data_IF_975757341160
#
_entry.id   IF_975757341160
#
_cell.length_a   1.000
_cell.length_b   1.000
_cell.length_c   1.000
_cell.angle_alpha   90.00
_cell.angle_beta   90.00
_cell.angle_gamma   90.00
#
_symmetry.space_group_name_H-M   'P 1'
#
loop_
_entity.id
_entity.type
_entity.pdbx_description
1 polymer ?
#
# COMPACT_ATOMS: atom_id res chain seq x y z
N UNK A 1 -58.38 -3.78 3.14
CA UNK A 1 -58.08 -3.34 1.93
C UNK A 1 -56.40 -3.23 2.68
N UNK A 2 -55.68 -3.79 2.05
CA UNK A 2 -53.88 -3.75 2.38
C UNK A 2 -53.28 -2.75 1.50
N UNK A 3 -52.10 -2.00 1.78
CA UNK A 3 -50.97 -2.30 1.19
C UNK A 3 -49.92 -2.52 2.34
N UNK A 4 -49.33 -3.63 2.56
CA UNK A 4 -47.64 -4.19 1.73
C UNK A 4 -46.57 -2.71 2.14
N UNK A 5 -45.97 -3.82 2.99
CA UNK A 5 -44.49 -2.94 3.48
C UNK A 5 -43.55 -3.59 2.73
N UNK A 6 -42.98 -3.43 1.61
CA UNK A 6 -41.72 -3.11 0.42
C UNK A 6 -40.90 -3.20 1.76
N UNK A 7 -40.31 -4.72 1.95
CA UNK A 7 -38.60 -4.92 2.36
C UNK A 7 -37.50 -3.41 1.61
N UNK A 8 -37.06 -2.44 1.86
CA UNK A 8 -36.10 -1.34 1.37
C UNK A 8 -35.28 -2.43 1.41
N UNK A 9 -34.43 -2.90 -0.01
CA UNK A 9 -33.10 -3.13 -0.08
C UNK A 9 -32.08 -2.30 0.07
N UNK A 10 -31.42 -2.70 1.01
CA UNK A 10 -30.09 -1.37 1.45
C UNK A 10 -29.36 -1.81 0.09
N UNK A 11 -29.53 -0.89 -1.40
CA UNK A 11 -28.46 -0.67 -2.07
C UNK A 11 -27.12 0.06 -1.30
N UNK A 12 -26.72 -0.44 -0.88
CA UNK A 12 -24.90 -0.16 -0.59
C UNK A 12 -24.28 0.84 -1.82
N UNK A 13 -24.60 1.73 -2.10
CA UNK A 13 -24.29 2.74 -3.53
C UNK A 13 -23.35 3.37 -2.60
N UNK A 14 -21.99 3.04 -2.38
CA UNK A 14 -21.23 4.02 -1.65
C UNK A 14 -20.48 4.81 -2.67
N UNK A 15 -21.21 5.91 -2.88
CA UNK A 15 -20.23 7.39 -3.49
C UNK A 15 -19.08 7.36 -2.92
N UNK A 16 -18.21 7.25 -3.28
CA UNK A 16 -16.99 7.80 -2.88
C UNK A 16 -17.20 8.86 -4.78
N UNK A 17 -17.09 10.29 -4.64
CA UNK A 17 -16.79 10.62 -5.74
C UNK A 17 -15.71 11.33 -4.47
N UNK A 18 -14.28 10.97 -4.50
CA UNK A 18 -13.26 11.51 -4.20
C UNK A 18 -12.60 11.93 -5.36
N UNK A 19 -11.85 13.34 -5.65
CA UNK A 19 -11.02 13.41 -6.29
C UNK A 19 -9.93 12.64 -6.30
N UNK A 20 -10.23 11.02 -6.79
CA UNK A 20 -9.92 9.88 -7.33
C UNK A 20 -8.37 10.03 -8.24
N UNK A 21 -6.96 10.02 -7.83
CA UNK A 21 -6.09 9.99 -8.62
C UNK A 21 -5.95 8.91 -9.28
N UNK A 22 -6.20 8.71 -10.72
CA UNK A 22 -6.27 7.66 -11.44
C UNK A 22 -4.48 6.81 -11.77
N UNK A 23 -3.76 6.13 -10.70
CA UNK A 23 -3.26 5.48 -10.51
C UNK A 23 -2.56 4.30 -11.81
N UNK A 24 -2.55 4.54 -12.78
CA UNK A 24 -1.96 2.83 -13.66
C UNK A 24 -0.77 2.51 -13.34
N UNK A 25 0.52 2.48 -12.58
CA UNK A 25 1.01 2.11 -12.43
C UNK A 25 1.85 2.58 -10.54
N UNK A 26 2.46 1.21 -10.28
CA UNK A 26 3.28 1.74 -8.85
C UNK A 26 4.73 0.82 -8.96
N UNK A 27 5.83 1.47 -9.22
CA UNK A 27 6.88 0.88 -9.20
C UNK A 27 7.24 0.89 -7.53
N UNK A 28 8.00 0.07 -6.67
CA UNK A 28 9.12 0.04 -5.44
C UNK A 28 9.72 0.09 -5.61
N UNK A 29 10.86 0.82 -4.93
CA UNK A 29 12.06 0.99 -5.09
C UNK A 29 12.69 0.69 -4.00
N UNK A 30 13.86 -0.25 -3.78
CA UNK A 30 14.70 -0.54 -2.49
C UNK A 30 15.24 0.83 -2.61
N UNK A 31 15.60 1.58 -1.34
CA UNK A 31 16.27 2.53 -1.73
C UNK A 31 18.38 2.32 -0.87
N UNK A 32 18.33 0.90 -0.67
CA UNK A 32 19.81 0.89 -0.10
C UNK A 32 20.32 1.02 -1.74
N UNK A 33 20.08 -0.02 -2.93
CA UNK A 33 20.60 0.24 -4.15
C UNK A 33 20.01 0.90 -5.32
N UNK A 34 18.68 1.91 -5.02
CA UNK A 34 18.08 3.14 -5.90
C UNK A 34 17.81 1.80 -7.26
N UNK A 35 17.36 0.08 -6.49
CA UNK A 35 16.78 -0.64 -7.58
C UNK A 35 15.20 -0.58 -7.92
N UNK A 36 14.47 -0.35 -8.60
CA UNK A 36 13.08 -1.33 -9.09
C UNK A 36 13.15 -2.83 -8.35
N UNK A 37 12.32 -3.60 -7.09
CA UNK A 37 12.48 -4.52 -6.81
C UNK A 37 11.24 -4.94 -7.31
N UNK A 38 9.79 -3.89 -7.11
CA UNK A 38 8.50 -4.70 -7.81
C UNK A 38 7.77 -3.48 -8.38
N UNK A 39 6.70 -4.11 -8.96
CA UNK A 39 6.05 -3.07 -9.81
C UNK A 39 4.82 -3.86 -10.08
N UNK A 40 3.39 -3.04 -10.10
CA UNK A 40 1.80 -3.34 -10.00
C UNK A 40 1.84 -2.53 -11.03
N UNK A 41 1.05 -3.41 -12.57
CA UNK A 41 0.22 -2.59 -12.97
C UNK A 41 -0.59 -3.66 -13.52
N UNK A 42 -1.91 -3.02 -13.91
CA UNK A 42 -3.29 -4.81 -14.53
C UNK A 42 -3.93 -5.02 -12.86
N UNK A 43 -3.66 -4.72 -11.77
CA UNK A 43 -3.87 -5.64 -11.04
C UNK A 43 -2.81 -6.44 -10.62
N UNK A 44 -1.50 -6.79 -11.03
CA UNK A 44 -0.96 -7.74 -10.94
C UNK A 44 0.66 -7.01 -10.31
N UNK A 45 1.03 -7.74 -9.54
CA UNK A 45 2.22 -7.76 -9.19
C UNK A 45 3.49 -8.40 -10.37
N UNK A 46 4.63 -7.90 -10.27
CA UNK A 46 5.82 -7.94 -10.64
C UNK A 46 7.24 -8.13 -9.99
N UNK A 47 8.23 -8.76 -9.87
CA UNK A 47 9.24 -8.89 -8.72
C UNK A 47 8.50 -9.20 -7.70
N UNK A 48 9.26 -8.76 -6.56
CA UNK A 48 9.29 -9.68 -5.06
C UNK A 48 10.19 -8.48 -4.03
N UNK A 49 9.45 -8.52 -2.55
CA UNK A 49 9.94 -7.44 -1.96
C UNK A 49 11.29 -7.81 -1.62
N UNK A 50 12.33 -6.85 -0.97
CA UNK A 50 13.54 -7.34 -0.55
C UNK A 50 13.35 -8.15 0.97
N UNK A 51 14.08 -9.63 0.67
CA UNK A 51 13.60 -10.04 2.21
C UNK A 51 14.34 -9.38 3.41
N UNK A 52 13.42 -9.62 4.51
CA UNK A 52 13.85 -9.18 5.90
C UNK A 52 14.21 -9.43 6.39
N UNK A 53 15.37 -9.36 7.35
CA UNK A 53 15.51 -9.78 9.01
C UNK A 53 15.09 -9.32 9.85
N UNK A 54 14.93 -10.31 10.90
CA UNK A 54 14.26 -10.31 12.08
C UNK A 54 15.02 -9.22 12.89
N UNK A 55 14.72 -8.25 13.79
CA UNK A 55 14.99 -7.33 14.37
C UNK A 55 15.76 -6.10 13.16
N UNK A 56 15.44 -6.51 11.61
CA UNK A 56 16.20 -5.54 10.88
C UNK A 56 15.07 -4.52 9.97
N UNK A 57 15.65 -3.89 9.36
CA UNK A 57 14.14 -3.25 8.16
C UNK A 57 14.41 -3.05 6.94
N UNK A 58 13.88 -2.97 5.94
CA UNK A 58 14.00 -2.31 4.81
C UNK A 58 13.49 -1.32 4.34
N UNK A 59 13.60 -0.03 3.37
CA UNK A 59 13.48 1.45 3.26
C UNK A 59 13.28 0.93 2.02
N UNK A 60 11.85 1.35 1.94
CA UNK A 60 11.07 1.67 0.34
C UNK A 60 10.63 2.55 0.41
N UNK A 61 10.98 2.84 -1.23
CA UNK A 61 10.53 4.36 -1.75
C UNK A 61 9.29 3.84 -2.72
N UNK A 62 9.16 4.58 -3.30
CA UNK A 62 7.81 4.18 -4.15
C UNK A 62 7.74 5.24 -5.88
N UNK A 63 7.00 5.18 -6.87
CA UNK A 63 6.81 5.78 -7.78
C UNK A 63 5.46 5.36 -8.80
N UNK A 64 4.37 6.37 -8.58
CA UNK A 64 3.59 6.38 -8.73
C UNK A 64 3.22 7.22 -9.89
N UNK A 65 2.32 6.25 -10.98
CA UNK A 65 1.78 7.02 -12.42
C UNK A 65 0.77 7.13 -12.84
N UNK A 66 0.14 7.95 -13.07
CA UNK A 66 -1.07 8.18 -13.39
C UNK A 66 -2.03 7.79 -14.74
N UNK A 67 -3.08 7.45 -15.34
CA UNK A 67 -3.26 7.25 -16.69
C UNK A 67 -2.89 7.90 -17.49
N UNK A 68 -2.45 9.08 -17.68
CA UNK A 68 -1.37 9.53 -18.68
C UNK A 68 -0.18 9.12 -18.85
N UNK A 69 0.34 8.69 -17.70
CA UNK A 69 2.20 8.38 -18.01
C UNK A 69 2.59 9.50 -16.95
N UNK A 70 2.11 10.07 -16.58
CA UNK A 70 3.05 11.24 -16.00
C UNK A 70 3.08 11.02 -14.16
N UNK A 71 4.09 10.85 -14.09
CA UNK A 71 4.48 10.80 -12.10
C UNK A 71 3.66 11.78 -11.42
N UNK A 72 3.07 11.05 -10.45
CA UNK A 72 2.68 11.73 -9.22
C UNK A 72 3.65 11.88 -8.18
N UNK A 73 3.49 13.26 -8.02
CA UNK A 73 4.89 13.71 -6.78
C UNK A 73 4.70 13.04 -5.34
N UNK A 74 5.23 12.35 -4.48
CA UNK A 74 5.22 12.04 -2.93
C UNK A 74 6.24 12.78 -2.58
N UNK A 75 5.71 12.85 -1.14
CA UNK A 75 6.78 12.79 -0.12
C UNK A 75 6.14 13.63 1.00
N UNK A 76 7.11 14.29 2.20
CA UNK A 76 7.01 15.30 2.98
C UNK A 76 6.67 16.39 2.72
N UNK A 77 6.54 17.06 1.92
CA UNK A 77 6.18 18.37 1.28
C UNK A 77 4.97 18.28 0.13
N UNK A 78 4.35 17.25 -0.32
CA UNK A 78 3.57 17.18 -1.37
C UNK A 78 2.32 16.65 -1.02
N UNK A 79 1.48 16.58 -1.85
CA UNK A 79 -0.36 16.70 -1.48
C UNK A 79 -0.50 15.76 -1.24
N UNK A 80 0.71 14.22 -1.78
CA UNK A 80 0.37 12.91 -1.76
C UNK A 80 1.74 11.80 -0.85
N UNK A 81 1.74 11.34 -0.06
CA UNK A 81 2.58 10.04 0.89
C UNK A 81 2.43 8.69 0.34
N UNK A 82 3.53 7.98 0.70
CA UNK A 82 3.48 6.48 0.19
C UNK A 82 3.23 6.44 1.97
N UNK A 83 2.21 5.48 2.17
CA UNK A 83 2.18 4.32 2.86
C UNK A 83 2.02 3.10 2.36
N UNK A 84 1.91 2.34 3.83
CA UNK A 84 1.96 1.05 3.91
C UNK A 84 1.35 0.36 5.06
N UNK A 85 0.48 -0.80 4.86
CA UNK A 85 -0.43 -1.47 6.07
C UNK A 85 -0.58 -2.64 5.48
N UNK A 86 -0.45 -3.80 6.53
CA UNK A 86 -0.56 -5.53 6.69
C UNK A 86 -1.96 -5.75 5.60
N UNK A 87 -2.22 -6.58 5.15
CA UNK A 87 -3.49 -6.65 4.72
C UNK A 87 -4.42 -7.17 5.47
N UNK A 88 -5.51 -7.16 5.73
CA UNK A 88 -6.72 -7.25 6.27
C UNK A 88 -6.75 -9.02 6.63
N UNK A 89 -6.58 -9.98 5.19
CA UNK A 89 -6.70 -11.51 5.47
C UNK A 89 -5.14 -12.00 6.13
N UNK A 90 -3.99 -11.23 6.44
CA UNK A 90 -2.60 -11.20 6.47
C UNK A 90 -2.43 -12.04 7.65
N UNK A 91 -1.39 -12.32 7.71
CA UNK A 91 -0.79 -13.34 9.27
C UNK A 91 0.22 -11.33 9.95
N UNK A 92 -0.36 -11.49 10.77
CA UNK A 92 -0.01 -9.99 11.44
C UNK A 92 1.08 -10.12 12.73
N UNK A 93 2.02 -9.38 12.98
CA UNK A 93 2.81 -9.88 14.01
C UNK A 93 4.41 -10.42 13.24
N UNK A 94 4.41 -10.77 12.06
CA UNK A 94 5.52 -10.80 11.21
C UNK A 94 6.39 -9.41 11.04
N UNK A 95 5.43 -8.51 10.51
CA UNK A 95 6.03 -7.26 10.02
C UNK A 95 5.40 -6.07 11.20
N UNK A 96 6.59 -4.86 11.81
CA UNK A 96 5.72 -4.20 12.43
C UNK A 96 6.02 -2.87 11.67
N UNK A 97 4.72 -2.09 11.19
CA UNK A 97 4.42 -0.89 10.31
C UNK A 97 3.77 0.09 11.70
N UNK A 98 4.29 1.24 11.55
CA UNK A 98 3.56 1.91 12.27
C UNK A 98 3.62 3.33 11.17
N UNK A 99 2.27 4.37 11.64
CA UNK A 99 2.29 5.60 10.15
C UNK A 99 3.19 6.65 10.80
N UNK A 100 3.58 6.98 12.03
CA UNK A 100 4.25 8.00 12.73
C UNK A 100 5.51 7.87 12.38
N UNK A 101 5.98 6.73 12.70
CA UNK A 101 7.24 6.19 12.97
C UNK A 101 7.84 5.81 11.76
N UNK A 102 7.32 4.83 10.98
CA UNK A 102 7.45 4.47 9.49
C UNK A 102 7.12 5.14 8.22
N UNK A 103 6.23 6.24 7.99
CA UNK A 103 6.12 6.68 6.78
C UNK A 103 6.85 8.11 6.88
N UNK A 104 7.66 7.85 5.76
CA UNK A 104 8.56 9.14 6.05
C UNK A 104 8.03 10.08 4.30
N UNK A 105 6.99 9.91 4.09
CA UNK A 105 6.24 10.88 2.60
C UNK A 105 6.27 9.79 1.27
N UNK A 106 7.96 10.15 1.21
CA UNK A 106 8.01 9.29 0.11
C UNK A 106 8.68 7.85 0.16
N UNK A 107 8.92 7.97 1.44
CA UNK A 107 9.48 5.97 1.54
C UNK A 107 8.81 5.77 2.65
N UNK A 108 8.77 4.11 3.18
CA UNK A 108 8.31 3.44 4.55
C UNK A 108 9.46 2.99 4.88
N UNK A 109 9.64 2.32 5.77
CA UNK A 109 10.26 1.65 6.47
C UNK A 109 9.27 0.14 7.08
N UNK A 110 9.48 -1.03 6.85
CA UNK A 110 8.85 -2.68 7.15
C UNK A 110 10.07 -3.05 8.05
N UNK A 111 9.78 -3.30 9.36
CA UNK A 111 10.48 -3.98 10.14
C UNK A 111 10.11 -5.39 10.32
N UNK A 112 11.27 -6.58 10.55
CA UNK A 112 11.03 -7.81 10.74
C UNK A 112 10.59 -7.84 12.48
N UNK A 113 9.87 -8.43 12.91
CA UNK A 113 9.46 -8.62 13.87
C UNK A 113 9.58 -10.12 14.38
N UNK A 114 9.14 -10.79 13.33
CA UNK A 114 9.07 -12.52 13.59
C UNK A 114 9.43 -13.54 12.25
N UNK A 115 9.72 -13.98 11.94
CA UNK A 115 10.35 -15.56 11.19
C UNK A 115 9.01 -15.34 10.51
N UNK A 116 8.86 -15.57 9.12
CA UNK A 116 8.14 -16.02 8.59
C UNK A 116 7.41 -15.15 7.31
N UNK A 117 6.27 -15.52 6.69
CA UNK A 117 5.74 -14.68 5.36
C UNK A 117 4.42 -14.09 6.05
N UNK A 118 4.30 -12.62 5.42
CA UNK A 118 2.87 -12.02 5.22
C UNK A 118 2.73 -11.07 4.17
N UNK A 119 1.59 -10.69 3.79
CA UNK A 119 1.27 -9.40 2.82
C UNK A 119 0.88 -7.73 3.28
N UNK A 120 1.59 -7.20 2.31
CA UNK A 120 1.41 -5.44 3.03
C UNK A 120 0.46 -5.20 1.82
N UNK A 121 0.28 -3.52 2.12
CA UNK A 121 -0.91 -3.15 0.74
C UNK A 121 0.24 -1.81 0.98
N UNK A 122 0.41 -1.15 -0.39
CA UNK A 122 0.97 0.21 -0.65
C UNK A 122 -0.29 0.66 -0.77
N UNK A 123 -0.38 2.22 -0.93
CA UNK A 123 -1.61 3.47 -0.94
C UNK A 123 -0.52 4.40 -1.18
N UNK A 124 -1.33 4.73 -2.12
CA UNK A 124 -1.15 6.45 -1.95
C UNK A 124 -2.06 7.16 -1.53
N UNK A 125 -1.04 7.92 -0.11
CA UNK A 125 -2.22 8.72 0.93
C UNK A 125 -1.77 9.95 0.75
N UNK A 126 -3.03 10.59 0.65
CA UNK A 126 -3.66 12.12 1.41
C UNK A 126 -5.10 12.22 2.26
N UNK A 127 -3.89 13.07 3.15
CA UNK A 127 -4.04 13.39 4.34
C UNK A 127 -4.36 12.46 5.29
N UNK A 128 -6.12 12.42 5.20
CA UNK A 128 -6.30 10.98 6.59
C UNK A 128 -6.85 9.81 5.92
N UNK A 129 -6.72 9.75 4.64
CA UNK A 129 -7.09 8.32 3.33
C UNK A 129 -6.25 8.04 2.44
N UNK A 130 -6.50 7.03 2.06
CA UNK A 130 -6.10 6.29 1.21
C UNK A 130 -6.86 6.93 -0.31
N UNK A 131 -5.77 7.75 -1.30
CA UNK A 131 -6.92 7.15 -2.26
C UNK A 131 -6.93 6.65 -2.95
N UNK A 132 -5.39 5.47 -3.16
CA UNK A 132 -5.40 4.54 -4.15
C UNK A 132 -4.48 3.24 -3.25
N UNK A 133 -5.34 2.49 -3.35
CA UNK A 133 -4.75 1.25 -3.06
C UNK A 133 -3.99 -0.18 -4.01
N UNK A 134 -2.77 -1.03 -3.34
CA UNK A 134 -1.90 -1.74 -4.35
C UNK A 134 -2.88 -3.43 -4.01
N UNK A 135 -2.79 -4.19 -4.73
CA UNK A 135 -2.94 -5.50 -4.40
C UNK A 135 -2.42 -6.19 -3.35
N UNK A 136 -2.41 -6.89 -2.73
CA UNK A 136 -1.23 -7.85 -1.62
C UNK A 136 -0.04 -8.09 -2.09
N UNK A 137 0.81 -7.96 -2.03
CA UNK A 137 2.65 -8.05 -1.86
C UNK A 137 2.66 -9.19 -0.83
N UNK A 138 3.41 -10.08 -0.84
CA UNK A 138 4.12 -11.17 0.13
C UNK A 138 5.68 -10.57 0.77
N UNK A 139 5.93 -10.39 1.93
CA UNK A 139 6.61 -9.63 2.32
C UNK A 139 7.24 -10.81 3.54
N UNK A 140 8.58 -11.51 3.02
CA UNK A 140 9.13 -12.60 3.68
C UNK A 140 10.24 -12.30 5.13
N UNK A 141 9.54 -12.60 6.01
CA UNK A 141 11.02 -12.23 7.05
C UNK A 141 11.77 -12.96 7.55
N UNK A 142 13.17 -13.20 7.25
CA UNK A 142 14.12 -14.49 7.93
C UNK A 142 15.07 -14.28 9.07
N UNK A 143 15.37 -15.48 9.97
CA UNK A 143 16.48 -15.40 10.58
C UNK A 143 17.69 -15.18 9.94
N UNK A 144 18.56 -14.55 10.96
CA UNK A 144 19.97 -14.47 10.63
C UNK A 144 20.73 -15.36 10.12
#
# INVERSE_FOLDING_TARGET
>A
ETPELETEVGHHDDGHDHGHVEVEDLEIVDRSDDEVVADVHDDHWHGELPHIHVDDNVSLGAVFTDDHGDEIPIGSNEEYALAVSVADDAEGGIVEIDSDEHWHGDHVHIYGESEGETEVVFKLWHDDHADWESPPIEVEVEDH
#
